data_IF_517831344743
#
_entry.id   IF_517831344743
#
_cell.length_a   1.000
_cell.length_b   1.000
_cell.length_c   1.000
_cell.angle_alpha   90.00
_cell.angle_beta   90.00
_cell.angle_gamma   90.00
#
_symmetry.space_group_name_H-M   'P 1'
#
loop_
_entity.id
_entity.type
_entity.pdbx_description
1 polymer ?
#
# COMPACT_ATOMS: atom_id res chain seq x y z
N UNK A 1 -29.17 -0.30 2.89
CA UNK A 1 -27.71 -0.40 3.13
C UNK A 1 -27.16 0.55 3.68
N UNK A 2 -26.62 1.38 4.13
CA UNK A 2 -25.50 2.36 4.68
C UNK A 2 -24.29 1.97 4.10
N UNK A 3 -23.91 2.88 3.28
CA UNK A 3 -22.67 2.90 2.33
C UNK A 3 -21.83 3.41 3.76
N UNK A 4 -20.64 2.55 4.03
CA UNK A 4 -19.72 3.45 5.14
C UNK A 4 -18.49 4.50 3.75
N UNK A 5 -18.49 4.20 2.86
CA UNK A 5 -17.73 4.75 1.68
C UNK A 5 -18.49 5.83 1.08
N UNK A 6 -18.30 6.61 1.36
CA UNK A 6 -18.84 7.80 0.32
C UNK A 6 -18.85 7.93 -1.04
N UNK A 7 -19.82 8.22 -1.80
CA UNK A 7 -19.81 8.52 -3.07
C UNK A 7 -18.76 9.15 -3.89
N UNK A 8 -18.19 9.93 -3.45
CA UNK A 8 -16.89 10.40 -3.95
C UNK A 8 -15.54 10.15 -3.50
N UNK A 9 -15.66 9.21 -2.80
CA UNK A 9 -14.29 8.17 -2.33
C UNK A 9 -14.32 6.87 -3.35
N UNK A 10 -15.37 6.49 -3.92
CA UNK A 10 -15.73 5.21 -4.74
C UNK A 10 -14.70 5.47 -5.83
N UNK A 11 -14.27 6.24 -6.47
CA UNK A 11 -13.42 5.94 -7.98
C UNK A 11 -12.09 5.71 -7.69
N UNK A 12 -11.41 6.75 -6.58
CA UNK A 12 -10.44 6.16 -5.80
C UNK A 12 -9.92 5.15 -4.71
N UNK A 13 -11.21 4.79 -4.69
CA UNK A 13 -10.94 3.67 -3.67
C UNK A 13 -11.21 2.21 -5.04
N UNK A 14 -11.56 1.77 -5.69
CA UNK A 14 -12.04 1.69 -6.79
C UNK A 14 -10.99 0.87 -7.56
N UNK A 15 -10.75 2.36 -7.96
CA UNK A 15 -9.14 1.95 -9.31
C UNK A 15 -8.01 1.51 -7.93
N UNK A 16 -7.78 2.12 -7.01
CA UNK A 16 -6.47 1.62 -6.00
C UNK A 16 -6.76 0.46 -5.18
N UNK A 17 -8.00 0.03 -5.21
CA UNK A 17 -8.58 -1.32 -4.46
C UNK A 17 -8.12 -2.18 -5.94
N UNK A 18 -8.44 -2.27 -7.09
CA UNK A 18 -8.54 -2.98 -8.07
C UNK A 18 -6.83 -3.10 -8.54
N UNK A 19 -5.98 -2.36 -8.42
CA UNK A 19 -4.96 -2.53 -8.62
C UNK A 19 -4.07 -3.02 -7.48
N UNK A 20 -4.33 -2.65 -5.95
CA UNK A 20 -3.68 -3.18 -5.02
C UNK A 20 -3.92 -4.68 -5.20
N UNK A 21 -5.54 -5.08 -5.35
CA UNK A 21 -5.74 -6.62 -5.27
C UNK A 21 -5.20 -7.40 -6.34
N UNK A 22 -5.33 -6.75 -7.64
CA UNK A 22 -4.70 -7.50 -8.67
C UNK A 22 -3.15 -7.97 -8.47
N UNK A 23 -2.70 -6.96 -7.97
CA UNK A 23 -0.75 -7.24 -7.55
C UNK A 23 -0.85 -8.33 -6.45
N UNK A 24 -2.13 -8.14 -5.45
CA UNK A 24 -2.23 -9.51 -4.22
C UNK A 24 -2.14 -10.77 -4.84
N UNK A 25 -3.04 -11.08 -5.95
CA UNK A 25 -4.06 -11.95 -6.29
C UNK A 25 -2.57 -12.37 -7.07
N UNK A 26 -1.56 -11.66 -8.02
CA UNK A 26 -0.44 -12.23 -8.95
C UNK A 26 0.42 -12.58 -7.84
N UNK A 27 0.97 -12.02 -6.56
CA UNK A 27 2.00 -12.75 -5.98
C UNK A 27 1.35 -13.82 -5.18
N UNK A 28 0.29 -14.37 -4.79
CA UNK A 28 -0.27 -15.62 -4.40
C UNK A 28 -0.20 -16.46 -5.22
N UNK A 29 -0.50 -16.16 -6.61
CA UNK A 29 -0.07 -16.92 -7.77
C UNK A 29 1.31 -17.78 -8.38
N UNK A 30 2.08 -16.26 -8.37
CA UNK A 30 3.62 -16.72 -8.81
C UNK A 30 4.45 -16.59 -7.45
N UNK A 31 4.02 -16.97 -6.13
CA UNK A 31 4.48 -16.93 -4.57
C UNK A 31 6.25 -17.55 -5.06
N UNK A 32 6.06 -18.90 -5.67
CA UNK A 32 7.24 -19.68 -5.64
C UNK A 32 8.80 -19.21 -6.25
N UNK A 33 7.89 -18.43 -7.72
CA UNK A 33 8.87 -17.73 -8.26
C UNK A 33 9.56 -16.23 -8.18
N UNK A 34 8.47 -15.79 -7.22
CA UNK A 34 8.70 -14.16 -7.21
C UNK A 34 9.26 -13.94 -5.63
N UNK A 35 9.04 -14.95 -5.21
CA UNK A 35 9.58 -15.26 -3.41
C UNK A 35 11.14 -14.51 -3.17
N UNK A 36 11.89 -15.08 -3.67
CA UNK A 36 13.19 -14.29 -3.52
C UNK A 36 13.49 -13.03 -3.74
N UNK A 37 12.90 -12.80 -5.11
CA UNK A 37 12.88 -10.76 -5.16
C UNK A 37 12.37 -10.40 -4.46
N UNK A 38 10.93 -10.48 -4.03
CA UNK A 38 10.32 -10.09 -2.94
C UNK A 38 10.55 -9.18 -1.58
N UNK A 39 11.13 -11.08 -0.88
CA UNK A 39 11.85 -11.37 0.15
C UNK A 39 13.14 -10.70 0.36
N UNK A 40 13.96 -10.64 -1.32
CA UNK A 40 15.54 -9.74 -1.17
C UNK A 40 14.92 -8.38 -1.17
N UNK A 41 14.17 -7.93 -1.81
CA UNK A 41 14.19 -6.36 -1.75
C UNK A 41 13.71 -6.12 -0.38
N UNK A 42 12.65 -6.73 0.05
CA UNK A 42 12.22 -6.32 1.35
C UNK A 42 13.24 -6.21 2.43
N UNK A 43 14.33 -7.48 2.60
CA UNK A 43 15.20 -7.82 3.68
C UNK A 43 16.60 -6.52 3.42
N UNK A 44 16.51 -6.06 2.17
CA UNK A 44 17.39 -4.92 2.05
C UNK A 44 17.04 -3.68 2.42
N UNK A 45 15.61 -3.51 2.43
CA UNK A 45 15.53 -2.49 3.19
C UNK A 45 14.76 -2.27 4.98
N UNK A 46 14.57 -3.38 5.13
CA UNK A 46 14.12 -3.79 6.33
C UNK A 46 14.61 -5.07 6.78
N UNK A 47 16.24 -4.95 7.87
CA UNK A 47 17.04 -6.08 7.88
C UNK A 47 16.38 -7.25 8.84
N UNK A 48 15.27 -6.91 9.81
CA UNK A 48 14.19 -7.33 11.08
C UNK A 48 13.52 -8.79 9.90
N UNK A 49 13.50 -8.35 8.81
CA UNK A 49 12.88 -9.27 7.67
C UNK A 49 13.02 -10.44 7.32
N UNK A 50 15.14 -10.63 7.54
CA UNK A 50 15.94 -11.30 6.94
C UNK A 50 15.66 -12.71 7.66
N UNK A 51 15.25 -12.98 9.03
CA UNK A 51 14.85 -14.06 9.40
C UNK A 51 13.77 -14.85 8.78
N UNK A 52 12.77 -14.39 8.44
CA UNK A 52 11.57 -14.96 8.04
C UNK A 52 11.59 -15.80 6.22
N UNK A 53 11.01 -16.50 6.01
CA UNK A 53 10.81 -17.36 4.99
C UNK A 53 10.45 -16.96 3.68
N UNK A 54 11.69 -16.98 2.25
CA UNK A 54 10.89 -15.66 1.63
C UNK A 54 9.55 -15.93 1.19
N UNK A 55 9.11 -17.54 1.38
CA UNK A 55 7.87 -18.03 0.42
C UNK A 55 6.54 -17.26 1.17
N UNK A 56 6.82 -18.07 2.34
CA UNK A 56 5.94 -17.47 3.62
C UNK A 56 6.15 -16.04 3.69
N UNK A 57 7.29 -15.21 3.47
CA UNK A 57 6.50 -13.49 3.70
C UNK A 57 6.22 -13.29 2.07
N UNK A 58 6.36 -13.80 1.10
CA UNK A 58 5.79 -13.45 -0.22
C UNK A 58 4.56 -13.50 -0.03
N UNK A 59 3.74 -14.72 0.24
CA UNK A 59 2.13 -15.18 0.44
C UNK A 59 2.00 -14.46 1.68
N UNK A 60 2.31 -14.06 2.66
CA UNK A 60 1.65 -12.85 3.65
C UNK A 60 1.45 -11.72 3.23
N UNK A 61 2.43 -10.82 2.18
CA UNK A 61 2.31 -9.54 1.53
C UNK A 61 1.44 -10.17 0.48
N UNK A 62 1.31 -11.19 -0.13
CA UNK A 62 0.44 -10.77 -1.39
C UNK A 62 -1.12 -11.18 -0.48
N UNK A 63 -1.31 -12.09 0.68
CA UNK A 63 -2.63 -12.16 1.30
C UNK A 63 -3.05 -10.56 2.02
N UNK A 64 -2.10 -10.18 2.48
CA UNK A 64 -2.49 -8.22 3.07
C UNK A 64 -3.09 -7.50 1.68
N UNK A 65 -1.92 -7.62 0.53
CA UNK A 65 -2.62 -6.83 -0.29
C UNK A 65 -4.01 -7.17 -0.53
N UNK A 66 -4.56 -8.22 -0.72
CA UNK A 66 -5.75 -9.23 -1.41
C UNK A 66 -6.94 -7.94 -0.39
N UNK A 67 -6.33 -8.76 0.91
CA UNK A 67 -7.22 -8.06 2.10
C UNK A 67 -7.64 -6.51 1.71
N UNK A 68 -6.15 -6.08 1.53
CA UNK A 68 -6.55 -4.21 1.79
C UNK A 68 -6.80 -3.65 0.30
N UNK A 69 -7.24 -4.60 -0.82
CA UNK A 69 -7.39 -4.12 -2.47
C UNK A 69 -8.84 -4.65 -2.24
N UNK A 70 -9.23 -5.49 -1.30
CA UNK A 70 -11.26 -6.15 -0.75
C UNK A 70 -11.44 -5.10 -0.07
N UNK A 71 -10.68 -5.10 0.83
CA UNK A 71 -11.20 -3.77 1.98
C UNK A 71 -11.41 -2.08 1.01
N UNK A 72 -10.97 -1.73 -0.07
CA UNK A 72 -10.82 -0.61 -0.40
C UNK A 72 -12.36 -0.70 -1.26
N UNK A 73 -12.07 -1.91 -2.54
CA UNK A 73 -13.50 -1.95 -2.92
C UNK A 73 -14.92 -1.45 -2.11
N UNK A 74 -14.88 -2.82 -1.19
CA UNK A 74 -16.36 -3.17 -0.30
C UNK A 74 -16.56 -1.96 0.21
N UNK A 75 -17.69 -1.28 -0.31
CA UNK A 75 -18.01 -0.27 0.49
C UNK A 75 -18.71 -0.14 2.26
N UNK A 76 -18.75 -1.21 2.68
CA UNK A 76 -18.96 -1.57 4.10
C UNK A 76 -17.54 -1.79 5.07
N UNK A 77 -16.51 -1.18 4.21
CA UNK A 77 -15.50 -0.31 5.28
C UNK A 77 -15.13 0.55 5.69
N UNK A 78 -15.05 1.48 6.55
CA UNK A 78 -15.00 2.67 6.95
C UNK A 78 -13.71 3.17 6.14
N UNK A 79 -13.94 3.87 5.42
CA UNK A 79 -12.76 4.97 5.00
C UNK A 79 -11.89 5.38 5.79
N UNK A 80 -12.57 5.61 7.43
CA UNK A 80 -10.81 6.22 8.00
C UNK A 80 -9.97 4.84 8.28
N UNK A 81 -10.50 3.39 8.28
CA UNK A 81 -10.06 1.88 8.26
C UNK A 81 -9.14 1.82 7.50
N UNK A 82 -10.26 2.31 6.23
CA UNK A 82 -9.60 0.98 4.88
C UNK A 82 -7.77 2.75 3.80
N UNK A 83 -8.18 3.74 4.47
CA UNK A 83 -7.47 5.04 4.45
C UNK A 83 -6.21 4.33 5.67
N UNK A 84 -6.45 4.66 6.51
CA UNK A 84 -5.59 4.20 7.33
C UNK A 84 -4.40 2.84 7.19
N UNK A 85 -5.30 2.01 6.67
CA UNK A 85 -4.75 0.38 5.87
C UNK A 85 -3.61 1.22 4.91
N UNK A 86 -3.93 1.62 3.87
CA UNK A 86 -3.70 2.27 2.82
C UNK A 86 -2.69 2.96 3.26
N UNK A 87 -2.50 4.16 3.96
CA UNK A 87 -1.70 4.61 4.57
C UNK A 87 -0.12 3.99 5.06
N UNK A 88 -0.64 2.79 5.99
CA UNK A 88 0.24 2.39 6.31
C UNK A 88 0.72 1.25 5.43
N UNK A 89 0.27 0.90 4.66
CA UNK A 89 0.81 -0.38 3.26
C UNK A 89 2.06 0.81 2.78
N UNK A 90 1.45 1.66 2.10
CA UNK A 90 1.85 2.72 0.80
C UNK A 90 3.25 2.99 1.48
N UNK A 91 3.19 3.62 3.55
CA UNK A 91 4.57 3.76 3.91
C UNK A 91 5.45 2.47 4.03
N UNK A 92 5.00 1.48 4.17
CA UNK A 92 6.00 0.74 3.94
C UNK A 92 6.85 0.41 2.60
N UNK A 93 6.24 0.76 1.04
CA UNK A 93 6.18 0.85 -0.05
C UNK A 93 7.52 2.09 -0.36
N UNK A 94 6.60 3.39 -0.13
CA UNK A 94 7.39 4.53 -0.07
C UNK A 94 8.95 4.12 0.81
N UNK A 95 9.27 3.56 1.94
CA UNK A 95 10.46 3.26 2.91
C UNK A 95 10.91 2.35 2.00
N UNK A 96 10.86 1.85 1.41
CA UNK A 96 11.35 0.49 0.02
C UNK A 96 12.17 2.31 -1.05
N UNK A 97 11.73 3.25 -1.17
CA UNK A 97 12.36 3.68 -1.97
C UNK A 97 13.25 4.78 -1.19
N UNK A 98 13.24 5.22 -0.24
CA UNK A 98 13.71 5.75 0.72
C UNK A 98 15.57 4.84 1.23
N UNK A 99 15.26 3.07 1.47
CA UNK A 99 16.20 2.45 2.16
C UNK A 99 17.13 1.96 1.01
N UNK A 100 16.21 1.35 -0.27
CA UNK A 100 16.88 0.83 -1.47
C UNK A 100 18.03 1.34 -1.79
N UNK A 101 19.42 1.15 -2.12
CA UNK A 101 20.19 1.82 -3.10
C UNK A 101 20.31 1.51 -4.39
N UNK A 102 20.47 2.63 -5.19
CA UNK A 102 20.14 2.92 -6.54
C UNK A 102 19.02 3.43 -6.96
N UNK A 103 18.08 3.89 -5.84
CA UNK A 103 16.52 4.12 -6.03
C UNK A 103 16.46 5.95 -6.29
N UNK A 104 17.35 6.78 -6.14
CA UNK A 104 18.10 7.65 -5.62
C UNK A 104 18.86 8.62 -6.36
N UNK A 105 19.10 9.12 -7.19
CA UNK A 105 20.36 10.19 -7.81
C UNK A 105 21.01 10.48 -6.42
N UNK A 106 22.25 10.56 -6.52
CA UNK A 106 23.02 10.77 -5.83
C UNK A 106 23.26 12.03 -4.97
N UNK A 107 23.30 12.18 -3.49
CA UNK A 107 22.76 13.51 -3.38
C UNK A 107 21.49 14.15 -3.08
N UNK A 108 20.32 13.71 -3.76
CA UNK A 108 18.82 14.19 -3.98
C UNK A 108 17.99 12.83 -3.42
N UNK A 109 16.38 13.85 -3.58
CA UNK A 109 15.50 12.77 -3.14
C UNK A 109 14.34 12.90 -5.12
N UNK A 110 15.34 12.70 -5.99
CA UNK A 110 14.64 12.62 -6.70
C UNK A 110 15.35 10.88 -7.61
N UNK A 111 13.94 9.99 -8.50
CA UNK A 111 14.59 8.94 -8.53
C UNK A 111 15.07 8.83 -9.55
N UNK A 112 16.18 7.78 -9.76
CA UNK A 112 16.56 7.04 -10.74
C UNK A 112 15.74 6.88 -11.81
N UNK A 113 15.42 6.29 -13.08
CA UNK A 113 14.94 5.33 -13.80
C UNK A 113 14.35 4.04 -13.44
N UNK A 114 14.76 3.11 -12.24
CA UNK A 114 14.57 2.63 -11.57
C UNK A 114 14.04 2.78 -10.50
N UNK A 115 14.03 3.72 -9.80
CA UNK A 115 13.47 4.46 -8.72
C UNK A 115 11.92 4.96 -8.99
N UNK A 116 11.52 5.17 -10.26
CA UNK A 116 10.16 5.63 -10.44
C UNK A 116 9.30 4.84 -9.80
N UNK A 117 9.40 3.16 -10.19
CA UNK A 117 8.51 2.36 -9.82
C UNK A 117 7.91 2.29 -8.36
N UNK A 118 8.80 2.92 -7.58
CA UNK A 118 8.54 2.76 -6.25
C UNK A 118 8.09 4.23 -5.49
N UNK A 119 9.18 5.24 -6.28
CA UNK A 119 8.37 6.48 -5.90
C UNK A 119 7.23 7.10 -6.43
N UNK A 120 5.99 6.45 -6.91
CA UNK A 120 5.17 6.70 -7.46
C UNK A 120 4.06 6.39 -6.60
N UNK A 121 4.41 4.97 -5.51
CA UNK A 121 3.69 4.66 -4.82
C UNK A 121 3.38 5.68 -3.56
N UNK A 122 4.52 6.75 -3.68
CA UNK A 122 3.58 7.69 -2.69
C UNK A 122 2.66 8.30 -3.00
N UNK A 123 1.99 8.59 -3.97
CA UNK A 123 0.67 8.80 -4.23
C UNK A 123 -0.69 7.90 -3.19
N UNK A 124 -0.07 6.65 -3.38
CA UNK A 124 -1.09 6.01 -1.89
C UNK A 124 -1.27 6.65 -0.81
N UNK A 125 0.08 7.13 -0.69
CA UNK A 125 0.24 7.39 0.64
C UNK A 125 -0.59 8.85 0.86
N UNK A 126 -0.45 9.61 -0.10
CA UNK A 126 -1.50 10.65 -0.04
C UNK A 126 -3.23 10.35 -0.30
N UNK A 127 -3.02 9.42 -1.02
CA UNK A 127 -4.93 8.91 -1.39
C UNK A 127 -5.18 8.83 0.11
N UNK A 128 -4.38 7.51 1.11
CA UNK A 128 -4.69 6.73 2.16
C UNK A 128 -4.83 8.19 3.35
N UNK A 129 -3.92 9.02 3.05
CA UNK A 129 -3.98 10.10 4.12
C UNK A 129 -5.26 10.89 4.00
N UNK A 130 -5.50 11.50 2.68
CA UNK A 130 -6.42 12.24 2.43
C UNK A 130 -8.03 11.36 3.09
N UNK A 131 -8.37 10.03 3.19
CA UNK A 131 -9.81 9.68 3.30
C UNK A 131 -9.74 9.58 4.76
N UNK A 132 -8.35 9.66 5.57
CA UNK A 132 -8.24 9.38 6.88
C UNK A 132 -8.22 10.98 7.36
N UNK A 133 -7.69 12.15 7.16
CA UNK A 133 -7.94 13.31 7.38
C UNK A 133 -9.23 13.93 6.75
N UNK A 134 -10.06 13.18 5.34
CA UNK A 134 -11.72 13.67 5.48
C UNK A 134 -12.23 13.61 6.63
N UNK A 135 -12.59 11.57 7.04
CA UNK A 135 -13.33 11.01 8.32
C UNK A 135 -13.11 12.26 9.53
N UNK A 136 -11.86 12.40 9.93
CA UNK A 136 -11.10 13.01 10.92
C UNK A 136 -12.19 14.31 11.26
N UNK A 137 -11.79 15.18 9.98
CA UNK A 137 -11.90 16.68 9.80
C UNK A 137 -13.35 16.91 10.08
N UNK A 138 -14.28 15.58 10.02
CA UNK A 138 -15.88 15.57 9.85
C UNK A 138 -16.72 15.17 11.23
N UNK A 139 -15.75 14.19 11.80
CA UNK A 139 -16.31 14.09 13.26
C UNK A 139 -16.00 15.00 14.42
N UNK A 140 -15.49 16.20 13.94
CA UNK A 140 -15.43 17.56 14.65
C UNK A 140 -16.38 18.50 14.01
N UNK A 141 -16.80 18.39 13.18
CA UNK A 141 -18.19 18.89 12.63
C UNK A 141 -19.31 18.34 12.69
N UNK A 142 -19.47 17.03 12.99
CA UNK A 142 -20.62 16.73 13.72
C UNK A 142 -21.05 16.61 14.83
N UNK A 143 -19.71 17.43 15.81
CA UNK A 143 -19.88 17.54 17.27
C UNK A 143 -21.05 19.07 17.32
N UNK A 144 -20.68 19.86 16.51
CA UNK A 144 -21.34 21.30 16.68
C UNK A 144 -22.95 21.26 16.25
#
# INVERSE_FOLDING_TARGET
>A
MRLLARAHQMPVRLIVGAFVLNSGISKLKHTDETADQYHGMAKTAYPFLESQDARTFTRRLGAAEVALGTALIVPLVPSLVAGAALTAFAGGLTGLYWRLPGMREPGGVRPTPEGIPLAKDSWLVGIGSALVIEELLRDEKDCC
#
